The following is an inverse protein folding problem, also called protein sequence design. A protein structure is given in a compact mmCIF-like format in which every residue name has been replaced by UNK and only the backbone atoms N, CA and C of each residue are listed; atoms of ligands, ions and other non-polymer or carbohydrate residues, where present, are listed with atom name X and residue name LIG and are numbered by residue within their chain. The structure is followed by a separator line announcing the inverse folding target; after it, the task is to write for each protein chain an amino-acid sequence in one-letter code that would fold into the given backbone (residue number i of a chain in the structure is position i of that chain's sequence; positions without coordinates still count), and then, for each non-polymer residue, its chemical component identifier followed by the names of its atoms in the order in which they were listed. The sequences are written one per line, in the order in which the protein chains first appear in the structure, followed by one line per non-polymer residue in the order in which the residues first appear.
data_IF_389041118466
#
_entry.id   IF_389041118466
#
_cell.length_a   1.000
_cell.length_b   1.000
_cell.length_c   1.000
_cell.angle_alpha   90.00
_cell.angle_beta   90.00
_cell.angle_gamma   90.00
#
_symmetry.space_group_name_H-M   'P 1'
#
loop_
_entity.id
_entity.type
_entity.pdbx_description
1 polymer ?
#
# COMPACT_ATOMS: atom_id res chain seq x y z
N UNK A 1 -16.85 90.76 26.94
CA UNK A 1 -15.58 90.24 27.06
C UNK A 1 -15.11 88.52 26.53
N UNK A 2 -14.73 88.87 25.55
CA UNK A 2 -14.78 87.73 24.86
C UNK A 2 -13.41 86.50 25.22
N UNK A 3 -13.38 85.07 25.56
CA UNK A 3 -12.29 84.28 25.86
C UNK A 3 -12.34 83.65 24.92
N UNK A 4 -10.97 83.88 23.92
CA UNK A 4 -10.36 82.64 23.02
C UNK A 4 -10.23 81.19 23.57
N UNK A 5 -10.83 79.99 23.20
CA UNK A 5 -10.46 78.54 23.22
C UNK A 5 -9.41 78.17 22.17
N UNK A 6 -7.62 78.00 22.53
CA UNK A 6 -7.24 77.84 21.37
C UNK A 6 -7.06 76.10 21.43
N UNK A 7 -6.96 75.50 20.44
CA UNK A 7 -7.14 74.74 19.56
C UNK A 7 -6.21 74.04 19.87
N UNK A 8 -5.63 72.67 20.28
CA UNK A 8 -4.09 72.29 20.41
C UNK A 8 -4.19 71.14 19.30
N UNK A 9 -3.13 71.32 18.44
CA UNK A 9 -3.26 70.28 17.42
C UNK A 9 -2.99 68.80 17.80
N UNK A 10 -3.19 67.67 17.36
CA UNK A 10 -3.08 66.25 17.94
C UNK A 10 -1.66 65.72 17.54
N UNK A 11 -1.04 64.84 17.74
CA UNK A 11 0.17 64.25 17.23
C UNK A 11 -0.03 63.33 16.55
N UNK A 12 0.63 63.58 15.16
CA UNK A 12 0.81 62.60 13.54
C UNK A 12 1.76 61.28 14.60
N UNK A 13 0.91 60.41 14.17
CA UNK A 13 1.73 58.78 14.71
C UNK A 13 2.99 58.67 13.58
N UNK A 14 4.23 58.63 14.29
CA UNK A 14 5.36 58.76 13.51
C UNK A 14 5.66 57.27 12.55
N UNK A 15 5.27 57.51 10.69
CA UNK A 15 5.56 55.96 10.15
C UNK A 15 6.96 55.07 10.42
N UNK A 16 6.68 53.89 10.82
CA UNK A 16 8.30 53.51 10.91
C UNK A 16 9.45 53.03 9.68
N UNK A 17 10.35 53.66 9.82
CA UNK A 17 11.07 53.89 8.63
C UNK A 17 11.50 52.89 7.92
N UNK A 18 11.71 52.08 6.77
CA UNK A 18 11.23 50.92 6.30
C UNK A 18 12.70 50.75 6.18
N UNK A 19 14.30 51.26 6.13
CA UNK A 19 15.15 50.76 6.74
C UNK A 19 15.24 50.26 7.50
N UNK A 20 14.39 50.29 9.00
CA UNK A 20 14.61 49.55 10.26
C UNK A 20 13.63 48.26 10.06
N UNK A 21 12.86 48.28 8.95
CA UNK A 21 11.88 46.94 8.28
C UNK A 21 12.70 46.03 7.74
N UNK A 22 13.88 46.61 6.65
CA UNK A 22 14.37 45.78 6.12
C UNK A 22 15.82 45.04 7.17
N UNK A 23 16.19 45.68 8.04
CA UNK A 23 16.91 45.38 9.22
C UNK A 23 16.20 44.71 10.06
N UNK A 24 15.05 44.22 10.39
CA UNK A 24 14.78 43.12 11.00
C UNK A 24 14.26 42.16 10.02
N UNK A 25 14.37 42.06 9.35
CA UNK A 25 14.04 40.86 8.25
C UNK A 25 15.26 40.44 8.43
N UNK A 26 16.45 41.21 7.67
CA UNK A 26 17.71 40.60 7.54
C UNK A 26 18.18 39.58 9.12
N UNK A 27 18.05 40.14 10.45
CA UNK A 27 18.24 39.65 11.45
C UNK A 27 17.47 38.58 11.85
N UNK A 28 16.36 38.59 11.51
CA UNK A 28 15.23 37.47 11.21
C UNK A 28 15.96 36.19 10.71
N UNK A 29 16.41 36.14 9.61
CA UNK A 29 17.05 35.30 8.13
C UNK A 29 18.62 34.85 9.31
N UNK A 30 19.17 36.10 9.52
CA UNK A 30 20.63 35.61 10.38
C UNK A 30 20.47 34.58 11.25
N UNK A 31 19.70 34.80 12.03
CA UNK A 31 19.12 33.75 13.27
C UNK A 31 18.48 32.95 13.15
N UNK A 32 17.36 32.55 11.75
CA UNK A 32 17.39 31.49 11.63
C UNK A 32 18.62 30.27 10.64
N UNK A 33 19.46 30.87 10.15
CA UNK A 33 20.56 30.07 9.65
C UNK A 33 21.46 29.49 10.50
N UNK A 34 21.81 30.49 11.71
CA UNK A 34 22.12 30.27 13.06
C UNK A 34 21.83 29.08 13.59
N UNK A 35 20.17 28.62 14.05
CA UNK A 35 19.52 27.91 14.23
C UNK A 35 19.72 26.43 13.68
N UNK A 36 20.09 26.26 11.76
CA UNK A 36 20.52 25.41 11.48
C UNK A 36 21.67 25.05 11.33
N UNK A 37 22.53 25.45 11.57
CA UNK A 37 24.07 25.41 11.56
C UNK A 37 24.64 24.56 13.20
N UNK A 38 24.00 24.77 13.93
CA UNK A 38 24.20 24.70 15.71
C UNK A 38 23.83 23.17 15.53
N UNK A 39 22.92 21.97 15.09
CA UNK A 39 22.44 20.74 14.99
C UNK A 39 23.40 20.00 14.08
N UNK A 40 24.71 20.04 13.59
CA UNK A 40 25.26 18.73 12.95
C UNK A 40 26.34 18.29 13.88
N UNK A 41 25.87 18.40 15.27
CA UNK A 41 26.69 17.44 15.88
C UNK A 41 26.45 15.89 15.47
N UNK A 42 27.89 15.58 14.37
CA UNK A 42 27.85 14.49 14.13
C UNK A 42 27.50 13.37 15.06
N UNK A 43 26.26 12.50 14.99
CA UNK A 43 25.92 11.47 15.64
C UNK A 43 27.17 10.52 15.51
N UNK A 44 28.31 10.33 16.97
CA UNK A 44 29.29 9.44 16.33
C UNK A 44 28.33 7.59 16.97
N UNK A 45 27.70 7.55 15.76
CA UNK A 45 27.50 6.04 15.30
C UNK A 45 28.40 5.09 15.82
N UNK A 46 28.47 4.09 17.36
CA UNK A 46 29.32 3.33 17.70
C UNK A 46 29.44 2.24 16.49
N UNK A 47 31.08 1.99 16.25
CA UNK A 47 31.32 1.34 15.48
C UNK A 47 30.73 -0.36 15.71
N UNK A 48 30.22 -0.67 14.79
CA UNK A 48 28.98 -2.02 14.43
C UNK A 48 30.52 -2.95 14.61
N UNK A 49 29.98 -4.36 15.49
CA UNK A 49 31.61 -5.05 15.54
C UNK A 49 31.96 -6.08 14.21
N UNK A 50 33.21 -6.11 13.94
CA UNK A 50 33.80 -6.49 12.36
C UNK A 50 33.18 -7.99 12.87
N UNK A 51 32.41 -8.30 11.57
CA UNK A 51 32.16 -9.36 11.62
C UNK A 51 33.45 -10.27 10.80
N UNK A 52 34.17 -11.17 11.47
CA UNK A 52 35.23 -11.47 10.91
C UNK A 52 34.77 -12.10 9.83
N UNK A 53 35.60 -12.09 9.06
CA UNK A 53 35.30 -11.80 7.17
C UNK A 53 36.42 -13.09 7.20
N UNK A 54 35.32 -14.47 7.31
CA UNK A 54 36.21 -15.61 6.59
C UNK A 54 36.56 -15.18 4.78
N UNK A 55 38.01 -15.69 4.81
CA UNK A 55 38.38 -15.28 3.16
C UNK A 55 38.14 -16.36 2.90
N UNK A 56 37.36 -17.42 3.09
CA UNK A 56 36.49 -18.38 2.43
C UNK A 56 35.88 -17.91 1.67
N UNK A 57 35.80 -17.06 0.34
CA UNK A 57 35.32 -16.56 -0.28
C UNK A 57 33.84 -17.21 -0.98
N UNK A 58 32.61 -17.34 -0.15
CA UNK A 58 31.71 -18.47 -0.74
C UNK A 58 31.68 -18.11 -2.60
N UNK A 59 31.35 -19.44 -2.31
CA UNK A 59 31.68 -19.66 -4.20
C UNK A 59 30.79 -19.03 -4.48
N UNK A 60 30.17 -17.96 -5.99
CA UNK A 60 29.30 -16.91 -5.85
C UNK A 60 28.38 -17.80 -6.23
N UNK A 61 27.37 -17.61 -5.30
CA UNK A 61 26.14 -18.19 -5.21
C UNK A 61 24.77 -17.18 -6.59
N UNK A 62 24.92 -18.07 -7.27
CA UNK A 62 24.35 -17.38 -8.08
C UNK A 62 23.12 -16.74 -8.55
N UNK A 63 22.36 -15.92 -9.40
CA UNK A 63 21.05 -14.84 -8.67
C UNK A 63 19.97 -15.85 -8.98
N UNK A 64 20.13 -17.19 -9.41
CA UNK A 64 18.88 -18.21 -10.17
C UNK A 64 18.87 -19.15 -8.43
N UNK A 65 19.86 -19.16 -8.16
CA UNK A 65 20.44 -20.06 -6.82
C UNK A 65 19.16 -19.73 -5.80
N UNK A 66 19.62 -18.34 -5.33
CA UNK A 66 18.88 -17.46 -4.17
C UNK A 66 17.61 -17.60 -4.25
N UNK A 67 17.06 -17.92 -5.71
CA UNK A 67 15.24 -18.03 -5.97
C UNK A 67 14.60 -18.42 -6.56
N UNK A 68 15.18 -20.48 -5.87
CA UNK A 68 14.56 -21.61 -6.47
C UNK A 68 13.19 -21.12 -7.16
N UNK A 69 12.14 -20.57 -6.01
CA UNK A 69 10.88 -20.31 -6.66
C UNK A 69 10.45 -19.50 -7.67
N UNK A 70 11.45 -19.13 -8.15
CA UNK A 70 11.19 -18.00 -9.20
C UNK A 70 11.78 -18.75 -10.46
N UNK A 71 10.92 -18.12 -11.88
CA UNK A 71 11.14 -18.74 -13.34
C UNK A 71 12.69 -17.85 -13.59
N UNK A 72 13.58 -18.82 -14.43
CA UNK A 72 15.01 -18.01 -14.64
C UNK A 72 14.06 -16.78 -15.87
N UNK A 73 13.20 -16.73 -16.29
CA UNK A 73 12.76 -15.75 -17.31
C UNK A 73 12.27 -14.98 -16.42
N UNK A 74 11.55 -14.74 -15.37
CA UNK A 74 11.24 -13.55 -14.27
C UNK A 74 12.36 -12.94 -14.16
N UNK A 75 12.95 -13.57 -13.27
CA UNK A 75 14.43 -12.59 -13.02
C UNK A 75 14.95 -12.20 -13.72
N UNK A 76 15.48 -12.50 -15.43
CA UNK A 76 16.02 -11.93 -16.47
C UNK A 76 15.08 -10.87 -16.91
N UNK A 77 14.13 -10.94 -16.88
CA UNK A 77 13.19 -9.67 -17.12
C UNK A 77 13.44 -8.71 -15.87
N UNK A 78 13.65 -9.04 -14.80
CA UNK A 78 13.47 -8.04 -13.45
C UNK A 78 14.94 -7.60 -13.60
N UNK A 79 15.89 -8.37 -14.13
CA UNK A 79 17.68 -7.55 -13.94
C UNK A 79 17.55 -6.49 -15.03
N UNK A 80 16.54 -6.78 -16.50
CA UNK A 80 16.34 -5.91 -17.92
C UNK A 80 15.42 -4.66 -17.35
N UNK A 81 14.60 -4.93 -16.17
CA UNK A 81 13.73 -4.03 -16.22
C UNK A 81 12.69 -3.92 -16.96
N UNK A 82 12.43 -4.88 -17.62
CA UNK A 82 11.32 -5.06 -18.48
C UNK A 82 10.23 -5.95 -17.98
N UNK A 83 10.18 -6.20 -16.53
CA UNK A 83 9.01 -7.23 -15.93
C UNK A 83 8.07 -6.11 -15.87
N UNK A 84 6.75 -6.80 -16.12
CA UNK A 84 5.69 -5.58 -16.22
C UNK A 84 4.66 -5.55 -14.76
N UNK A 85 4.22 -4.62 -14.29
CA UNK A 85 3.78 -4.11 -13.07
C UNK A 85 2.51 -5.86 -12.74
N UNK A 86 1.64 -5.48 -13.86
CA UNK A 86 0.58 -6.83 -13.79
C UNK A 86 1.79 -8.19 -14.02
N UNK A 87 2.90 -8.83 -13.83
CA UNK A 87 3.46 -9.40 -13.97
C UNK A 87 3.29 -10.00 -12.55
N UNK A 88 3.71 -9.21 -11.19
CA UNK A 88 3.96 -9.37 -10.04
C UNK A 88 3.59 -10.78 -9.49
N UNK A 89 2.01 -11.22 -10.04
CA UNK A 89 1.76 -12.79 -9.23
C UNK A 89 2.33 -13.59 -9.66
N UNK A 90 3.04 -14.02 -10.55
CA UNK A 90 3.99 -14.94 -11.47
C UNK A 90 5.17 -14.70 -10.17
N UNK A 91 5.62 -14.32 -9.05
CA UNK A 91 6.25 -14.09 -8.44
C UNK A 91 6.08 -14.77 -7.20
N UNK A 92 4.56 -14.78 -6.73
CA UNK A 92 4.24 -15.40 -5.58
C UNK A 92 4.28 -16.91 -5.99
N UNK A 93 4.64 -17.22 -4.68
CA UNK A 93 5.22 -18.82 -4.51
C UNK A 93 3.59 -19.51 -4.11
N UNK A 94 2.81 -18.64 -3.81
CA UNK A 94 1.30 -19.72 -3.25
C UNK A 94 0.54 -19.67 -4.32
N UNK A 95 0.94 -18.80 -5.86
CA UNK A 95 0.19 -18.55 -6.95
C UNK A 95 1.28 -19.58 -7.57
N UNK A 96 2.29 -19.74 -8.05
CA UNK A 96 2.74 -21.05 -8.60
C UNK A 96 2.65 -22.36 -8.11
N UNK A 97 2.96 -21.99 -7.06
CA UNK A 97 2.37 -23.65 -6.48
C UNK A 97 0.64 -24.13 -6.92
N UNK A 98 -0.16 -23.43 -6.57
CA UNK A 98 -1.03 -23.68 -7.17
C UNK A 98 -1.31 -24.24 -8.64
N UNK A 99 -0.93 -23.23 -9.74
CA UNK A 99 -0.55 -23.43 -10.79
C UNK A 99 -0.12 -24.75 -11.21
N UNK A 100 0.92 -25.50 -10.58
CA UNK A 100 1.35 -26.51 -10.54
C UNK A 100 0.76 -27.98 -10.08
N UNK A 101 -0.24 -27.21 -9.25
CA UNK A 101 -1.13 -28.52 -8.64
C UNK A 101 -2.44 -28.68 -9.47
N UNK A 102 -2.85 -27.26 -10.70
CA UNK A 102 -3.74 -27.73 -11.48
C UNK A 102 -3.64 -27.94 -12.73
N UNK A 103 -4.17 -29.04 -13.26
CA UNK A 103 -3.53 -29.26 -14.89
C UNK A 103 -4.07 -28.16 -15.47
N UNK A 104 -4.31 -27.01 -15.62
CA UNK A 104 -3.91 -25.81 -16.09
C UNK A 104 -2.63 -25.30 -15.86
N UNK A 105 -2.18 -25.66 -16.54
CA UNK A 105 -0.55 -25.91 -17.19
C UNK A 105 0.24 -24.01 -17.10
N UNK A 106 1.08 -24.02 -16.03
CA UNK A 106 2.15 -23.13 -15.60
C UNK A 106 2.20 -22.44 -16.61
N UNK A 107 2.24 -23.00 -18.06
CA UNK A 107 2.52 -22.24 -19.20
C UNK A 107 1.51 -20.97 -19.35
N UNK A 108 0.06 -21.17 -18.69
CA UNK A 108 -1.42 -20.47 -18.94
C UNK A 108 -0.96 -19.53 -18.48
N UNK A 109 -0.05 -19.30 -17.37
CA UNK A 109 0.27 -18.39 -15.80
C UNK A 109 0.91 -17.58 -17.02
N UNK A 110 1.59 -17.98 -17.62
CA UNK A 110 2.85 -17.31 -18.35
C UNK A 110 2.31 -16.32 -19.22
N UNK A 111 1.21 -17.01 -19.79
CA UNK A 111 1.14 -16.34 -21.16
C UNK A 111 -0.03 -15.45 -20.87
N UNK A 112 -0.36 -15.59 -19.35
CA UNK A 112 -1.37 -14.39 -18.91
C UNK A 112 -0.70 -12.42 -18.64
N UNK A 113 -1.44 -11.74 -19.29
CA UNK A 113 -0.97 -10.18 -19.27
C UNK A 113 -0.93 -9.72 -17.62
N UNK A 114 -1.44 -10.64 -16.88
CA UNK A 114 -2.22 -9.89 -15.26
C UNK A 114 -3.19 -8.91 -15.87
N UNK A 115 -4.07 -8.89 -14.51
CA UNK A 115 -5.00 -7.82 -14.38
C UNK A 115 -5.60 -7.77 -13.26
N UNK A 116 -6.09 -6.56 -13.05
CA UNK A 116 -6.37 -6.01 -11.14
C UNK A 116 -7.34 -7.14 -11.03
N UNK A 117 -7.66 -8.05 -11.73
CA UNK A 117 -8.44 -9.08 -10.98
C UNK A 117 -7.20 -10.38 -9.93
N UNK A 118 -6.27 -10.30 -10.61
CA UNK A 118 -5.05 -11.02 -10.04
C UNK A 118 -4.64 -10.38 -8.56
N UNK A 119 -5.07 -8.73 -8.38
CA UNK A 119 -4.65 -8.54 -6.80
C UNK A 119 -5.89 -7.85 -6.19
N UNK A 120 -6.55 -8.93 -5.69
CA UNK A 120 -7.72 -8.20 -4.75
C UNK A 120 -7.33 -7.69 -3.91
N UNK A 121 -6.69 -8.02 -2.90
CA UNK A 121 -5.97 -7.04 -2.09
C UNK A 121 -4.44 -6.84 -2.17
N UNK A 122 -4.47 -5.33 -1.00
CA UNK A 122 -3.05 -5.20 -1.16
C UNK A 122 -2.09 -6.30 -0.56
N UNK A 123 -2.51 -7.26 0.18
CA UNK A 123 -1.30 -8.70 0.26
C UNK A 123 -1.23 -9.48 -0.99
N UNK A 124 -2.20 -9.55 -1.69
CA UNK A 124 -2.23 -10.27 -2.66
C UNK A 124 -0.62 -9.38 -3.94
N UNK A 125 -0.70 -8.16 -3.31
CA UNK A 125 0.89 -7.11 -3.51
C UNK A 125 2.30 -7.62 -3.41
N UNK A 126 1.73 -7.24 -2.13
CA UNK A 126 2.86 -6.88 -1.29
C UNK A 126 4.07 -8.69 -1.50
N UNK A 127 3.46 -9.72 -1.13
CA UNK A 127 4.31 -10.94 -1.38
C UNK A 127 5.41 -10.99 -2.98
N UNK A 128 4.55 -10.75 -3.78
CA UNK A 128 5.23 -10.79 -4.84
C UNK A 128 6.11 -9.60 -5.13
N UNK A 129 5.68 -8.01 -5.18
CA UNK A 129 6.10 -6.75 -4.83
C UNK A 129 7.86 -7.14 -3.97
N UNK A 130 7.61 -7.98 -2.66
CA UNK A 130 8.79 -8.03 -2.01
C UNK A 130 9.86 -8.97 -2.07
N UNK A 131 9.17 -9.85 -3.25
CA UNK A 131 10.31 -10.49 -4.01
C UNK A 131 10.68 -10.30 -5.18
N UNK A 132 9.84 -9.21 -6.02
CA UNK A 132 10.87 -8.64 -7.04
C UNK A 132 12.00 -7.58 -6.46
N UNK A 133 11.58 -7.07 -5.59
CA UNK A 133 12.76 -6.40 -4.55
C UNK A 133 14.14 -6.80 -4.22
N UNK A 134 13.45 -7.97 -3.44
CA UNK A 134 14.30 -8.91 -3.81
C UNK A 134 15.55 -9.24 -4.32
N UNK A 135 14.83 -9.60 -5.13
CA UNK A 135 15.62 -9.89 -6.91
C UNK A 135 16.64 -8.69 -7.49
N UNK A 136 15.96 -7.47 -7.01
CA UNK A 136 16.65 -6.22 -7.64
C UNK A 136 17.64 -5.86 -6.60
N UNK A 137 17.54 -6.38 -5.54
CA UNK A 137 18.55 -6.18 -4.23
C UNK A 137 19.88 -6.77 -4.57
N UNK A 138 19.98 -8.11 -4.32
CA UNK A 138 20.67 -9.66 -4.82
C UNK A 138 21.60 -9.48 -5.70
N UNK A 139 20.60 -8.63 -7.31
CA UNK A 139 21.16 -8.39 -8.09
C UNK A 139 22.07 -7.30 -8.70
N UNK A 140 21.76 -6.12 -7.41
CA UNK A 140 22.69 -4.95 -7.57
C UNK A 140 24.01 -5.29 -6.60
N UNK A 141 24.29 -6.01 -5.58
CA UNK A 141 24.64 -6.62 -4.71
C UNK A 141 25.89 -7.54 -5.44
N UNK A 142 25.69 -8.44 -5.86
CA UNK A 142 26.30 -9.71 -7.00
C UNK A 142 27.11 -8.43 -8.16
N UNK A 143 26.59 -7.97 -8.71
CA UNK A 143 26.92 -7.01 -9.61
C UNK A 143 27.81 -6.20 -9.18
N UNK A 144 28.61 -6.44 -8.17
CA UNK A 144 29.59 -5.32 -7.07
C UNK A 144 29.10 -3.90 -6.89
N UNK A 145 27.89 -3.68 -6.96
CA UNK A 145 27.15 -1.90 -6.63
C UNK A 145 26.11 -2.33 -5.32
N UNK A 146 26.95 -2.44 -4.05
CA UNK A 146 26.80 -2.57 -2.88
C UNK A 146 25.81 -1.13 -2.13
N UNK A 147 26.11 -0.01 -2.90
CA UNK A 147 25.35 0.77 -2.53
C UNK A 147 24.08 1.23 -3.23
N UNK A 148 24.12 0.57 -4.08
CA UNK A 148 23.00 0.55 -5.05
C UNK A 148 21.81 0.03 -4.27
N UNK A 149 22.62 -1.50 -3.84
CA UNK A 149 21.34 -2.40 -3.08
C UNK A 149 20.91 -1.86 -1.91
N UNK A 150 21.99 -1.25 -1.19
CA UNK A 150 21.39 -0.45 0.29
C UNK A 150 20.53 0.65 -0.09
N UNK A 151 20.67 1.28 -1.09
CA UNK A 151 19.40 2.38 -0.95
C UNK A 151 18.06 1.55 -1.97
N UNK A 152 18.41 0.23 -2.85
CA UNK A 152 17.21 0.33 -3.31
C UNK A 152 16.31 -0.79 -2.35
N UNK A 153 17.04 -1.31 -1.14
CA UNK A 153 16.53 -1.92 0.37
C UNK A 153 16.03 -0.87 1.04
N UNK A 154 16.38 0.08 1.42
CA UNK A 154 15.98 1.33 2.14
C UNK A 154 14.43 1.84 1.41
N UNK A 155 14.92 2.32 0.26
CA UNK A 155 13.94 3.12 -0.69
C UNK A 155 12.57 2.57 -0.91
N UNK A 156 12.77 0.72 -1.05
CA UNK A 156 11.66 -0.16 -1.50
C UNK A 156 10.92 -0.52 -0.04
N UNK A 157 11.40 -0.57 1.09
CA UNK A 157 10.68 -0.44 2.19
C UNK A 157 9.80 1.10 2.62
N UNK A 158 10.31 2.00 1.94
CA UNK A 158 9.46 3.53 2.16
C UNK A 158 8.64 3.71 0.81
N UNK A 159 9.03 2.69 0.13
CA UNK A 159 7.39 2.70 -0.70
C UNK A 159 6.79 2.03 -0.38
N UNK A 160 7.00 0.67 -0.09
CA UNK A 160 5.77 -0.27 0.85
C UNK A 160 5.13 0.68 1.70
N UNK A 161 5.89 1.35 2.54
CA UNK A 161 5.04 1.78 3.54
C UNK A 161 4.15 2.97 3.45
N UNK A 162 4.66 3.74 1.98
CA UNK A 162 3.49 4.27 1.36
C UNK A 162 2.18 3.98 0.59
N UNK A 163 2.56 2.61 0.59
CA UNK A 163 1.47 2.11 -0.43
C UNK A 163 0.66 1.32 0.51
N UNK A 164 1.25 0.74 2.05
CA UNK A 164 0.41 0.27 2.71
C UNK A 164 -0.74 1.42 3.11
N UNK A 165 -0.23 2.96 3.57
CA UNK A 165 -0.94 4.33 4.22
C UNK A 165 -1.61 4.33 2.82
N UNK A 166 -1.50 4.30 2.24
CA UNK A 166 -2.73 5.03 0.68
C UNK A 166 -3.88 3.65 0.65
N UNK A 167 -3.51 2.47 1.05
CA UNK A 167 -4.32 1.13 1.03
C UNK A 167 -5.46 1.46 1.98
N UNK A 168 -5.20 2.34 2.93
CA UNK A 168 -5.99 1.96 4.23
C UNK A 168 -7.03 3.60 4.23
N UNK A 169 -6.36 4.83 3.47
CA UNK A 169 -7.29 6.05 2.99
C UNK A 169 -7.93 5.76 1.79
N UNK A 170 -7.19 5.05 0.46
CA UNK A 170 -7.87 5.10 -1.00
C UNK A 170 -8.51 3.86 -1.19
N UNK A 171 -9.28 4.30 -1.92
CA UNK A 171 -10.19 3.15 -2.84
C UNK A 171 -8.88 1.88 -3.48
N UNK A 172 -9.37 0.55 -2.99
CA UNK A 172 -7.96 -0.44 -3.61
C UNK A 172 -7.77 -0.38 -4.78
N UNK A 173 -8.56 0.23 -6.15
CA UNK A 173 -8.24 -0.18 -7.19
C UNK A 173 -7.46 0.55 -7.87
N UNK A 174 -7.81 1.79 -6.76
CA UNK A 174 -6.64 3.31 -7.38
C UNK A 174 -5.70 3.48 -7.25
N UNK A 175 -5.77 2.44 -5.82
CA UNK A 175 -3.95 2.29 -5.27
C UNK A 175 -3.17 1.16 -6.35
N UNK A 176 -3.80 0.69 -6.76
CA UNK A 176 -3.15 -0.72 -7.43
C UNK A 176 -2.43 -0.11 -9.05
N UNK A 177 -3.65 0.95 -9.49
CA UNK A 177 -3.65 1.78 -10.91
C UNK A 177 -1.80 2.84 -10.54
N UNK A 178 -2.04 3.35 -8.96
CA UNK A 178 -0.76 3.81 -8.72
C UNK A 178 0.19 3.33 -9.10
N UNK A 179 -0.27 2.11 -8.18
CA UNK A 179 1.46 1.21 -8.24
C UNK A 179 1.79 0.94 -9.57
N UNK A 180 0.96 0.36 -10.66
CA UNK A 180 1.69 -0.07 -11.92
C UNK A 180 2.23 0.90 -12.25
N UNK A 181 1.30 2.43 -12.73
CA UNK A 181 1.62 3.14 -13.12
C UNK A 181 3.46 3.86 -12.46
N UNK A 182 3.15 4.02 -11.21
CA UNK A 182 4.69 4.27 -10.28
C UNK A 182 5.68 3.55 -10.71
N UNK A 183 5.18 1.58 -11.08
CA UNK A 183 6.22 0.73 -10.82
C UNK A 183 7.00 1.42 -12.62
N UNK A 184 6.04 1.39 -13.39
CA UNK A 184 6.18 1.63 -15.07
C UNK A 184 7.65 2.48 -15.30
N UNK A 185 6.88 3.62 -14.53
CA UNK A 185 8.19 5.11 -14.19
C UNK A 185 9.09 4.43 -13.53
N UNK A 186 9.39 3.83 -12.60
CA UNK A 186 10.99 3.74 -11.80
C UNK A 186 11.32 2.40 -13.00
N UNK A 187 11.03 1.59 -13.51
CA UNK A 187 11.39 0.70 -14.50
C UNK A 187 12.10 1.14 -16.09
N UNK A 188 11.59 2.47 -16.32
CA UNK A 188 12.43 3.43 -16.94
C UNK A 188 13.61 4.08 -16.51
N UNK A 189 13.65 4.68 -15.61
CA UNK A 189 14.46 5.30 -14.46
C UNK A 189 15.69 4.00 -14.83
N UNK A 190 15.41 2.84 -13.95
CA UNK A 190 16.12 1.88 -13.46
C UNK A 190 17.25 1.28 -14.93
N UNK A 191 15.91 1.75 -16.77
CA UNK A 191 16.85 1.49 -17.64
C UNK A 191 18.20 2.35 -18.10
N UNK A 192 17.95 3.47 -17.34
CA UNK A 192 18.93 4.85 -17.75
C UNK A 192 19.83 4.71 -16.43
N UNK A 193 19.93 3.72 -15.29
CA UNK A 193 20.99 3.40 -14.50
C UNK A 193 20.38 4.26 -13.32
N UNK A 194 19.34 4.92 -13.13
CA UNK A 194 18.92 5.34 -11.90
C UNK A 194 17.95 4.40 -11.34
N UNK A 195 18.65 3.82 -9.89
CA UNK A 195 17.69 3.53 -9.01
C UNK A 195 17.19 4.29 -7.53
N UNK A 196 17.36 5.39 -7.49
CA UNK A 196 17.02 6.38 -6.64
C UNK A 196 15.22 6.89 -6.50
N UNK A 197 14.99 6.39 -7.84
CA UNK A 197 13.77 7.25 -8.07
C UNK A 197 12.59 6.19 -6.65
N UNK A 198 12.91 5.11 -6.63
CA UNK A 198 11.55 4.31 -5.23
C UNK A 198 12.21 5.17 -4.19
N UNK A 199 10.80 5.32 -3.37
CA UNK A 199 10.40 5.85 -2.12
C UNK A 199 9.64 7.23 -2.00
N UNK A 200 9.59 7.98 -2.67
CA UNK A 200 9.35 9.25 -3.04
C UNK A 200 7.87 8.94 -3.50
N UNK A 201 7.12 9.22 -2.59
CA UNK A 201 5.33 9.53 -3.76
C UNK A 201 5.83 10.48 -4.93
N UNK A 202 5.18 9.81 -5.55
CA UNK A 202 4.93 10.46 -7.22
C UNK A 202 3.81 11.59 -7.05
N UNK A 203 3.83 12.59 -6.61
CA UNK A 203 3.00 13.85 -6.85
C UNK A 203 2.30 13.77 -7.45
N UNK A 204 2.40 13.68 -8.96
CA UNK A 204 1.04 13.83 -10.35
C UNK A 204 -0.01 12.56 -9.90
N UNK A 205 0.41 11.37 -9.94
CA UNK A 205 -0.28 10.08 -9.50
C UNK A 205 -0.52 9.87 -8.41
N UNK A 206 0.13 10.78 -7.37
CA UNK A 206 -0.57 10.57 -6.02
C UNK A 206 -2.19 11.66 -6.16
N UNK A 207 -1.97 12.69 -6.99
CA UNK A 207 -3.26 13.77 -6.90
C UNK A 207 -4.82 12.80 -7.70
N UNK A 208 -4.09 11.43 -8.50
CA UNK A 208 -5.47 10.85 -9.41
C UNK A 208 -5.91 10.05 -8.10
N UNK A 209 -4.73 9.70 -7.01
CA UNK A 209 -5.48 8.73 -6.06
C UNK A 209 -6.33 9.31 -5.01
N UNK A 210 -6.05 10.58 -4.79
CA UNK A 210 -6.73 11.54 -3.72
C UNK A 210 -7.83 11.80 -4.00
N UNK A 211 -8.35 12.12 -5.04
CA UNK A 211 -9.45 12.17 -6.26
C UNK A 211 -10.50 10.88 -5.26
N UNK A 212 -9.71 10.14 -4.40
CA UNK A 212 -10.76 8.76 -4.75
C UNK A 212 -10.72 7.95 -3.35
N UNK A 213 -11.26 9.11 -2.05
CA UNK A 213 -10.78 8.80 -0.71
C UNK A 213 -12.18 6.96 -0.58
N UNK A 214 -11.39 6.29 -0.06
CA UNK A 214 -12.91 5.11 0.09
C UNK A 214 -13.79 6.02 1.02
N UNK A 215 -14.92 5.76 0.83
CA UNK A 215 -16.14 6.18 1.60
C UNK A 215 -16.00 6.16 2.80
N UNK A 216 -15.96 6.77 4.42
CA UNK A 216 -15.87 6.74 5.34
C UNK A 216 -16.88 5.50 5.54
N UNK A 217 -16.58 4.41 6.08
CA UNK A 217 -17.27 3.18 6.53
C UNK A 217 -17.66 4.43 7.68
N UNK A 218 -19.23 4.40 6.74
CA UNK A 218 -20.24 5.23 7.93
C UNK A 218 -19.93 4.15 9.37
N UNK A 219 -19.34 4.92 10.57
CA UNK A 219 -19.36 4.29 12.35
C UNK A 219 -21.54 3.93 11.93
N UNK A 220 -21.17 2.68 12.05
CA UNK A 220 -22.67 2.56 12.19
C UNK A 220 -23.43 3.51 13.13
N UNK A 221 -24.49 3.85 13.45
CA UNK A 221 -25.25 4.69 14.23
C UNK A 221 -25.72 3.72 15.04
N UNK A 222 -24.53 3.85 16.39
CA UNK A 222 -25.18 2.74 17.10
C UNK A 222 -26.72 3.03 17.96
N UNK A 223 -27.63 2.49 17.67
CA UNK A 223 -29.24 2.69 18.56
C UNK A 223 -29.66 3.13 17.15
N UNK A 224 -30.66 2.26 16.77
CA UNK A 224 -31.82 1.59 17.16
C UNK A 224 -32.98 2.68 15.55
N UNK A 225 -34.04 1.82 15.58
CA UNK A 225 -35.01 1.67 14.88
C UNK A 225 -34.71 1.27 13.01
N UNK A 226 -34.20 0.57 12.40
CA UNK A 226 -34.79 0.21 11.74
C UNK A 226 -36.51 -0.40 10.85
N UNK A 227 -37.24 0.87 10.93
CA UNK A 227 -38.21 0.64 10.50
C UNK A 227 -38.21 0.45 8.84
N UNK A 228 -37.58 -0.67 8.51
CA UNK A 228 -38.18 -0.84 6.93
C UNK A 228 -38.61 -2.43 7.15
N UNK A 229 -39.83 -2.41 6.91
CA UNK A 229 -41.23 -3.52 6.68
C UNK A 229 -40.66 -4.16 5.09
N UNK A 230 -39.25 -4.81 4.87
CA UNK A 230 -39.27 -5.91 3.98
C UNK A 230 -40.28 -7.21 4.50
N UNK A 231 -40.60 -7.52 3.75
CA UNK A 231 -41.88 -8.96 4.09
C UNK A 231 -41.13 -10.07 4.27
N UNK A 232 -40.46 -10.17 5.80
CA UNK A 232 -39.73 -11.15 6.50
C UNK A 232 -40.35 -12.22 6.23
N UNK A 233 -41.48 -12.69 5.97
CA UNK A 233 -41.89 -13.91 5.59
C UNK A 233 -41.28 -14.65 4.14
N UNK A 234 -40.22 -14.05 3.47
CA UNK A 234 -39.57 -14.17 2.57
C UNK A 234 -37.75 -14.52 2.92
N UNK A 235 -37.70 -14.39 4.29
CA UNK A 235 -36.07 -14.27 4.43
C UNK A 235 -36.11 -15.41 5.19
N UNK A 236 -34.83 -16.35 5.07
CA UNK A 236 -34.62 -16.94 5.61
C UNK A 236 -34.31 -17.02 6.98
N UNK A 237 -34.74 -17.57 8.27
CA UNK A 237 -34.15 -17.89 9.42
C UNK A 237 -32.79 -18.73 9.73
N UNK A 238 -31.66 -17.39 10.52
CA UNK A 238 -30.61 -17.94 10.22
C UNK A 238 -30.58 -18.87 12.18
N UNK A 239 -30.95 -18.41 12.73
CA UNK A 239 -31.26 -19.39 13.89
C UNK A 239 -31.78 -20.41 13.77
N UNK A 240 -32.80 -20.73 12.89
CA UNK A 240 -33.17 -21.65 12.38
C UNK A 240 -31.87 -22.98 12.08
N UNK A 241 -31.24 -22.39 11.64
CA UNK A 241 -30.25 -23.43 10.93
C UNK A 241 -28.80 -23.81 11.73
N UNK A 242 -28.89 -22.65 13.02
CA UNK A 242 -28.25 -22.72 14.02
C UNK A 242 -28.45 -23.67 15.40
N UNK A 243 -30.11 -24.49 15.07
CA UNK A 243 -31.05 -24.73 16.10
C UNK A 243 -31.62 -24.33 16.97
N UNK A 244 -31.11 -22.95 17.04
CA UNK A 244 -31.90 -22.52 18.04
C UNK A 244 -32.99 -21.35 18.02
N UNK A 245 -33.46 -21.75 17.05
CA UNK A 245 -34.96 -21.44 16.43
C UNK A 245 -36.39 -22.28 16.86
N UNK A 246 -37.32 -22.22 17.46
CA UNK A 246 -38.44 -22.64 17.64
C UNK A 246 -39.10 -22.63 16.15
N UNK A 247 -40.16 -23.90 15.70
CA UNK A 247 -40.91 -24.17 15.48
C UNK A 247 -42.40 -23.51 15.64
N UNK A 248 -43.68 -22.70 15.11
CA UNK A 248 -42.91 -21.59 13.75
C UNK A 248 -42.13 -20.33 14.46
N UNK A 249 -41.55 -19.62 13.61
CA UNK A 249 -40.50 -19.16 13.53
C UNK A 249 -40.84 -17.62 14.29
N UNK A 250 -39.97 -17.25 15.65
CA UNK A 250 -41.14 -15.83 16.03
C UNK A 250 -40.67 -14.73 15.49
N UNK A 251 -39.70 -14.35 14.47
CA UNK A 251 -40.05 -13.67 13.61
C UNK A 251 -40.67 -13.39 12.45
N UNK A 252 -41.53 -14.67 12.16
CA UNK A 252 -41.87 -14.91 11.08
C UNK A 252 -41.28 -15.18 9.80
N UNK A 253 -39.71 -15.46 9.56
CA UNK A 253 -39.03 -16.27 8.69
C UNK A 253 -39.22 -17.45 8.21
N UNK A 254 -38.85 -17.89 7.09
CA UNK A 254 -39.02 -18.83 6.69
C UNK A 254 -37.69 -19.73 7.19
N UNK A 255 -37.96 -21.19 8.08
CA UNK A 255 -37.44 -22.42 8.20
C UNK A 255 -36.72 -22.84 6.79
N UNK A 256 -35.72 -22.72 6.65
CA UNK A 256 -35.16 -23.07 5.36
C UNK A 256 -33.44 -23.70 5.21
N UNK A 257 -33.20 -24.57 5.18
CA UNK A 257 -31.38 -24.43 4.62
C UNK A 257 -30.96 -23.30 3.96
N UNK A 258 -30.12 -22.55 4.67
CA UNK A 258 -29.06 -21.42 3.84
C UNK A 258 -28.45 -21.67 2.62
N UNK A 259 -27.79 -22.83 2.28
CA UNK A 259 -27.76 -23.57 1.38
C UNK A 259 -28.58 -23.63 0.02
N UNK A 260 -29.45 -24.79 0.30
CA UNK A 260 -29.96 -25.37 -0.60
C UNK A 260 -31.54 -25.13 -0.77
N UNK A 261 -32.04 -23.89 0.43
CA UNK A 261 -33.49 -23.75 0.85
C UNK A 261 -34.68 -24.73 1.33
N UNK A 262 -34.74 -26.01 1.03
CA UNK A 262 -35.46 -27.51 1.68
C UNK A 262 -35.57 -27.23 3.07
N UNK A 263 -36.71 -27.07 3.64
CA UNK A 263 -37.15 -27.33 4.94
C UNK A 263 -36.83 -28.45 5.99
N UNK A 264 -36.61 -29.59 5.16
CA UNK A 264 -35.69 -31.19 5.82
C UNK A 264 -34.91 -30.86 6.88
N UNK A 265 -34.48 -30.15 6.52
CA UNK A 265 -32.83 -29.55 7.41
C UNK A 265 -32.09 -28.59 7.25
N UNK A 266 -31.21 -28.31 8.45
CA UNK A 266 -30.37 -27.29 9.07
C UNK A 266 -29.08 -27.41 7.85
N UNK A 267 -28.02 -26.17 7.56
CA UNK A 267 -26.66 -26.55 7.29
C UNK A 267 -25.46 -27.35 7.74
N UNK A 268 -25.96 -27.83 9.43
CA UNK A 268 -24.79 -28.70 9.93
C UNK A 268 -25.35 -30.00 9.79
N UNK A 269 -26.85 -30.43 8.86
CA UNK A 269 -27.16 -31.73 8.52
C UNK A 269 -26.06 -32.04 7.47
N UNK A 270 -25.40 -33.64 7.44
CA UNK A 270 -24.57 -34.00 6.59
C UNK A 270 -25.17 -34.22 5.15
N UNK A 271 -26.55 -34.04 5.28
CA UNK A 271 -27.66 -34.48 4.16
C UNK A 271 -27.04 -33.14 2.97
N UNK A 272 -26.85 -31.89 3.59
CA UNK A 272 -26.94 -31.01 2.80
C UNK A 272 -25.60 -31.03 1.34
N UNK A 273 -26.18 -31.37 -0.01
CA UNK A 273 -25.87 -31.63 -0.77
C UNK A 273 -25.16 -29.59 -0.72
N UNK A 274 -23.67 -29.52 -0.88
CA UNK A 274 -22.38 -28.43 -1.06
C UNK A 274 -22.94 -27.15 -2.34
N UNK A 275 -23.01 -26.30 -1.99
CA UNK A 275 -23.56 -24.86 -2.72
C UNK A 275 -23.22 -25.68 -4.15
N UNK A 276 -24.53 -25.42 -5.38
CA UNK A 276 -24.38 -25.98 -6.56
C UNK A 276 -23.33 -24.95 -7.27
N UNK A 277 -22.26 -25.44 -7.95
CA UNK A 277 -21.76 -23.72 -8.26
C UNK A 277 -22.67 -23.86 -9.49
N UNK A 278 -22.95 -22.38 -9.69
CA UNK A 278 -24.37 -22.28 -10.46
C UNK A 278 -22.78 -22.33 -12.15
N UNK A 279 -23.41 -23.16 -12.91
CA UNK A 279 -22.69 -22.77 -14.01
C UNK A 279 -23.79 -22.36 -15.14
#
# INVERSE_FOLDING_TARGET
MSKSSGSSPSPTPAVPDMAQMMAQMAQMIAAAQIIQQSNLQAISVPPLPLFASSDTVPACESLYSSFPNVKEKHILDITRHDFRPYGLHKLDFWVQSKADASDGSLETLDKSQGSVKDYPSLDSLLIPLSTYFSILISYALMGGKPKVGCALALRSHSYIASLMEMAKEFQWSYVLEYHVQYMNIRCQEMKQGNYLGWGPIDAQLHTWVTAHPKPASSAFPSSSKWSSRGNVSKQMCHDWNDGKCSDPCPGGQIHGCCNCHTKDHTWKDLKCPGPKAHS
#
